data_IF_138659953261
#
_entry.id   IF_138659953261
#
_cell.length_a   1.000
_cell.length_b   1.000
_cell.length_c   1.000
_cell.angle_alpha   90.00
_cell.angle_beta   90.00
_cell.angle_gamma   90.00
#
_symmetry.space_group_name_H-M   'P 1'
#
loop_
_entity.id
_entity.type
_entity.pdbx_description
1 polymer ?
#
# COMPACT_ATOMS: atom_id res chain seq x y z
N UNK A 1 10.52 -60.11 33.93
CA UNK A 1 9.57 -58.87 33.94
C UNK A 1 9.54 -57.59 34.26
N UNK A 2 11.02 -57.00 34.42
CA UNK A 2 11.24 -55.86 34.33
C UNK A 2 11.75 -54.88 33.38
N UNK A 3 12.15 -56.28 31.83
CA UNK A 3 12.44 -55.61 30.84
C UNK A 3 11.41 -55.12 29.71
N UNK A 4 9.68 -55.71 30.02
CA UNK A 4 8.77 -55.31 29.33
C UNK A 4 7.84 -54.26 29.97
N UNK A 5 8.52 -53.63 31.08
CA UNK A 5 7.75 -52.23 32.07
C UNK A 5 8.73 -51.46 31.25
N UNK A 6 9.91 -51.18 31.11
CA UNK A 6 10.60 -50.07 30.26
C UNK A 6 10.82 -50.13 29.17
N UNK A 7 10.20 -50.65 28.42
CA UNK A 7 9.90 -50.38 26.49
C UNK A 7 8.23 -50.21 26.42
N UNK A 8 6.86 -50.46 27.86
CA UNK A 8 6.29 -49.99 27.53
C UNK A 8 5.85 -48.06 27.86
N UNK A 9 7.21 -48.31 28.85
CA UNK A 9 6.97 -46.78 29.19
C UNK A 9 8.19 -45.82 27.80
N UNK A 10 9.47 -46.44 27.29
CA UNK A 10 9.60 -45.44 26.51
C UNK A 10 8.83 -45.12 25.50
N UNK A 11 8.42 -46.29 24.96
CA UNK A 11 7.08 -46.09 23.92
C UNK A 11 5.60 -45.68 24.26
N UNK A 12 5.26 -44.87 25.57
CA UNK A 12 4.55 -44.31 25.99
C UNK A 12 5.07 -43.06 25.51
N UNK A 13 6.46 -42.69 26.09
CA UNK A 13 7.24 -41.32 25.96
C UNK A 13 7.48 -40.68 24.89
N UNK A 14 7.31 -41.21 23.78
CA UNK A 14 7.71 -41.63 22.41
C UNK A 14 6.23 -40.96 21.83
N UNK A 15 5.54 -41.46 21.81
CA UNK A 15 4.46 -41.34 21.14
C UNK A 15 3.86 -39.92 21.97
N UNK A 16 3.81 -39.85 23.31
CA UNK A 16 3.80 -38.52 24.02
C UNK A 16 4.59 -37.10 22.93
N UNK A 17 5.95 -37.48 23.04
CA UNK A 17 6.60 -36.39 22.10
C UNK A 17 6.34 -35.91 20.94
N UNK A 18 5.87 -37.31 19.89
CA UNK A 18 5.49 -37.37 18.79
C UNK A 18 4.25 -36.25 18.58
N UNK A 19 3.12 -36.41 19.67
CA UNK A 19 2.38 -35.56 19.37
C UNK A 19 2.23 -34.30 19.89
N UNK A 20 3.36 -33.68 20.94
CA UNK A 20 3.75 -32.68 21.19
C UNK A 20 4.30 -31.76 20.00
N UNK A 21 5.34 -32.26 19.46
CA UNK A 21 5.90 -32.06 17.89
C UNK A 21 5.23 -32.04 16.95
N UNK A 22 3.90 -32.91 16.73
CA UNK A 22 3.04 -32.59 15.71
C UNK A 22 2.10 -31.42 16.19
N UNK A 23 1.22 -31.19 17.42
CA UNK A 23 0.93 -29.85 17.75
C UNK A 23 1.57 -28.39 17.47
N UNK A 24 2.92 -28.63 18.04
CA UNK A 24 3.93 -27.12 17.98
C UNK A 24 3.72 -27.00 16.37
N UNK A 25 4.09 -27.79 15.39
CA UNK A 25 4.75 -28.34 14.10
C UNK A 25 3.37 -27.36 13.60
N UNK A 26 1.63 -27.69 13.63
CA UNK A 26 0.96 -27.14 13.40
C UNK A 26 0.56 -26.08 13.47
N UNK A 27 0.76 -25.27 14.77
CA UNK A 27 0.69 -23.85 15.12
C UNK A 27 0.77 -23.37 14.65
N UNK A 28 2.89 -23.66 14.45
CA UNK A 28 3.40 -22.89 14.28
C UNK A 28 3.69 -22.79 11.99
N UNK A 29 3.02 -23.75 11.49
CA UNK A 29 2.33 -23.49 10.51
C UNK A 29 1.04 -22.82 9.62
N UNK A 30 0.16 -22.61 10.46
CA UNK A 30 -1.14 -22.25 10.88
C UNK A 30 -1.19 -20.43 10.73
N UNK A 31 -0.12 -20.45 11.83
CA UNK A 31 0.44 -19.45 12.67
C UNK A 31 1.07 -18.39 11.36
N UNK A 32 2.18 -18.96 11.08
CA UNK A 32 3.01 -18.55 9.84
C UNK A 32 2.32 -18.70 8.17
N UNK A 33 1.22 -19.25 7.82
CA UNK A 33 0.41 -19.22 6.94
C UNK A 33 -0.68 -17.69 7.54
N UNK A 34 -0.96 -17.78 8.64
CA UNK A 34 -2.05 -16.39 8.71
C UNK A 34 -2.23 -15.14 8.12
N UNK A 35 -2.34 -14.43 7.69
CA UNK A 35 -2.46 -13.02 7.00
C UNK A 35 -1.67 -12.28 7.83
N UNK A 36 -0.31 -12.15 7.97
CA UNK A 36 0.15 -10.85 8.74
C UNK A 36 -0.38 -9.44 8.79
N UNK A 37 -0.86 -9.08 7.43
CA UNK A 37 -1.82 -7.85 7.37
C UNK A 37 -3.16 -8.23 7.35
N UNK A 38 -3.93 -7.11 8.43
CA UNK A 38 -5.41 -6.71 8.08
C UNK A 38 -5.70 -6.08 7.10
N UNK A 39 -5.17 -6.07 6.15
CA UNK A 39 -5.04 -5.57 4.60
C UNK A 39 -6.30 -5.61 3.92
N UNK A 40 -7.54 -4.68 4.63
CA UNK A 40 -8.69 -5.21 3.66
C UNK A 40 -8.39 -4.12 2.10
N UNK A 41 -8.11 -5.00 1.10
CA UNK A 41 -7.61 -4.36 -0.52
C UNK A 41 -9.19 -3.83 -1.14
N UNK A 42 -9.46 -2.44 -0.93
CA UNK A 42 -10.55 -2.37 -1.78
C UNK A 42 -10.30 -2.40 -3.03
N UNK A 43 -10.71 -3.09 -3.93
CA UNK A 43 -10.53 -2.94 -4.96
C UNK A 43 -11.46 -1.16 -5.95
N UNK A 44 -10.78 -0.54 -6.04
CA UNK A 44 -11.35 1.00 -5.89
C UNK A 44 -11.26 1.16 -7.61
N UNK A 45 -12.48 1.12 -7.78
CA UNK A 45 -12.85 2.02 -9.51
C UNK A 45 -13.82 2.90 -9.38
N UNK A 46 -13.09 4.52 -10.13
CA UNK A 46 -13.77 5.62 -10.11
C UNK A 46 -15.11 5.37 -10.77
N UNK A 47 -16.50 6.01 -10.08
CA UNK A 47 -17.65 5.91 -10.78
C UNK A 47 -18.14 4.48 -10.85
N UNK A 48 -17.47 3.64 -10.51
CA UNK A 48 -18.30 2.73 -10.06
C UNK A 48 -18.89 2.11 -8.96
N UNK A 49 -20.13 1.74 -8.33
CA UNK A 49 -20.97 1.92 -7.01
C UNK A 49 -19.96 0.81 -6.15
N UNK A 50 -19.75 1.16 -5.21
CA UNK A 50 -18.83 0.68 -4.01
C UNK A 50 -19.39 -0.83 -3.43
N UNK A 51 -18.82 -1.43 -3.61
CA UNK A 51 -19.44 -3.28 -3.66
C UNK A 51 -19.44 -3.79 -2.27
N UNK A 52 -18.09 -3.32 -1.12
CA UNK A 52 -18.20 -3.40 0.10
C UNK A 52 -19.44 -3.13 0.98
N UNK A 53 -19.20 -3.85 1.95
CA UNK A 53 -19.81 -3.09 3.01
C UNK A 53 -19.43 -1.51 3.81
N UNK A 54 -20.83 -0.81 4.36
CA UNK A 54 -21.27 0.75 4.61
C UNK A 54 -19.26 1.01 5.36
N UNK A 55 -17.88 2.00 4.42
CA UNK A 55 -17.20 2.37 5.42
C UNK A 55 -17.03 3.61 6.18
N UNK A 56 -16.76 3.23 7.23
CA UNK A 56 -16.57 4.75 8.11
C UNK A 56 -14.95 4.35 8.41
N UNK A 57 -14.29 5.34 8.81
CA UNK A 57 -13.30 5.90 9.42
C UNK A 57 -12.81 4.91 10.82
N UNK A 58 -11.76 3.84 11.08
CA UNK A 58 -11.29 3.09 12.39
C UNK A 58 -10.69 3.99 13.22
N UNK A 59 -9.86 5.34 12.60
CA UNK A 59 -8.87 5.90 13.22
C UNK A 59 -8.89 7.47 12.19
N UNK A 60 -8.34 8.32 12.51
CA UNK A 60 -8.10 9.70 12.22
C UNK A 60 -7.08 9.96 11.12
N UNK A 61 -7.08 9.89 9.75
CA UNK A 61 -6.35 9.79 8.82
C UNK A 61 -6.17 11.05 8.12
N UNK A 62 -4.86 11.81 7.25
CA UNK A 62 -5.13 12.49 6.59
C UNK A 62 -5.35 12.35 5.06
N UNK A 63 -6.55 13.22 4.17
CA UNK A 63 -6.66 13.01 2.94
C UNK A 63 -5.56 13.39 2.48
N UNK A 64 -4.88 12.86 1.74
CA UNK A 64 -3.99 13.43 0.70
C UNK A 64 -3.57 13.89 -0.47
N UNK A 65 -3.77 14.76 -1.47
CA UNK A 65 -3.41 15.02 -2.81
C UNK A 65 -2.97 14.00 -3.49
N UNK A 66 -3.67 13.97 -4.71
CA UNK A 66 -3.11 13.61 -5.72
C UNK A 66 -1.38 13.90 -6.30
N UNK A 67 -0.79 13.39 -6.89
CA UNK A 67 0.46 13.47 -7.20
C UNK A 67 0.16 14.31 -8.30
N UNK A 68 -0.85 14.48 -8.97
CA UNK A 68 -1.23 15.19 -10.17
C UNK A 68 -1.35 16.99 -9.68
N UNK A 69 -2.21 16.91 -8.66
CA UNK A 69 -2.37 18.14 -7.92
C UNK A 69 -1.73 18.50 -7.35
N UNK A 70 -0.36 18.19 -6.74
CA UNK A 70 0.64 18.33 -5.92
C UNK A 70 1.84 19.26 -7.21
N UNK A 71 2.13 18.06 -8.25
CA UNK A 71 2.66 18.77 -9.23
C UNK A 71 2.10 19.94 -9.95
N UNK A 72 0.97 19.84 -10.19
CA UNK A 72 0.47 21.30 -10.69
C UNK A 72 0.48 22.65 -9.78
N UNK A 73 0.53 22.16 -8.48
CA UNK A 73 0.69 23.27 -7.35
C UNK A 73 2.21 23.78 -7.61
N UNK A 74 3.08 22.61 -7.75
CA UNK A 74 4.68 22.88 -7.47
C UNK A 74 4.83 23.71 -9.16
N UNK A 75 4.12 23.31 -10.00
CA UNK A 75 4.45 24.34 -11.47
C UNK A 75 4.01 25.29 -11.44
N UNK A 76 3.04 25.65 -10.57
CA UNK A 76 1.94 27.13 -10.71
C UNK A 76 3.40 27.40 -9.26
N UNK A 77 3.79 27.35 -8.58
CA UNK A 77 4.96 27.48 -7.58
C UNK A 77 6.17 28.08 -8.21
N UNK A 78 6.51 27.78 -8.88
CA UNK A 78 7.77 28.05 -9.82
C UNK A 78 7.57 28.93 -10.82
N UNK A 79 5.92 28.89 -11.45
CA UNK A 79 5.88 30.18 -12.11
C UNK A 79 5.61 31.66 -11.55
N UNK A 80 5.23 31.88 -10.46
CA UNK A 80 5.46 33.04 -9.53
C UNK A 80 7.05 33.12 -8.87
N UNK A 81 7.86 31.88 -8.92
CA UNK A 81 9.53 32.26 -8.75
C UNK A 81 10.12 33.33 -9.17
N UNK A 82 10.54 34.06 -8.12
CA UNK A 82 11.47 35.04 -8.49
C UNK A 82 13.05 34.71 -7.93
N UNK A 83 14.08 34.79 -9.09
CA UNK A 83 15.29 34.16 -8.65
C UNK A 83 15.98 35.18 -7.86
N UNK A 84 16.79 34.94 -6.85
CA UNK A 84 17.72 36.04 -6.09
C UNK A 84 18.56 36.59 -6.89
N UNK A 85 19.37 37.73 -6.93
CA UNK A 85 20.65 38.02 -7.60
C UNK A 85 20.82 38.98 -6.42
N UNK A 86 22.31 39.42 -5.88
CA UNK A 86 23.26 39.80 -4.98
C UNK A 86 23.50 41.14 -5.76
N UNK A 87 23.86 42.56 -5.19
CA UNK A 87 23.98 43.53 -6.20
C UNK A 87 25.39 44.01 -6.03
N UNK A 88 26.65 44.11 -6.55
CA UNK A 88 27.75 44.13 -5.89
C UNK A 88 27.39 45.73 -6.03
N UNK A 89 28.15 46.26 -5.20
CA UNK A 89 28.22 48.02 -5.43
C UNK A 89 29.68 47.86 -5.36
N UNK A 90 30.77 47.19 -5.05
CA UNK A 90 31.93 47.43 -4.94
C UNK A 90 32.39 47.60 -6.52
N UNK A 91 31.64 46.70 -7.34
CA UNK A 91 31.79 46.59 -8.87
C UNK A 91 31.51 47.98 -9.65
N UNK A 92 30.58 48.29 -9.35
CA UNK A 92 30.66 50.04 -10.23
C UNK A 92 31.42 50.91 -9.23
N UNK A 93 31.69 51.11 -8.44
CA UNK A 93 33.17 51.82 -7.90
C UNK A 93 34.25 51.96 -8.72
N UNK A 94 34.21 50.15 -9.13
CA UNK A 94 35.73 49.52 -9.34
C UNK A 94 36.03 50.11 -11.02
N UNK A 95 34.56 49.99 -11.47
CA UNK A 95 34.46 49.62 -13.21
C UNK A 95 34.55 51.07 -13.48
N UNK A 96 33.54 52.09 -12.70
CA UNK A 96 34.03 53.62 -12.93
C UNK A 96 35.16 54.27 -12.50
N UNK A 97 35.65 54.14 -11.31
CA UNK A 97 37.30 54.49 -11.18
C UNK A 97 38.31 53.86 -12.61
N UNK A 98 38.28 53.13 -12.78
CA UNK A 98 39.22 52.43 -13.38
C UNK A 98 38.64 53.48 -14.94
N UNK A 99 38.08 53.39 -15.48
CA UNK A 99 37.52 53.73 -16.61
C UNK A 99 38.13 55.33 -16.50
N UNK A 100 37.52 56.30 -15.24
CA UNK A 100 38.07 57.90 -15.19
C UNK A 100 39.84 57.53 -15.31
N UNK A 101 40.25 56.46 -14.52
CA UNK A 101 42.07 56.33 -14.17
C UNK A 101 42.50 56.15 -15.87
N UNK A 102 41.94 54.92 -16.72
CA UNK A 102 42.65 54.68 -17.65
C UNK A 102 42.20 55.83 -18.86
N UNK A 103 41.31 56.42 -18.90
CA UNK A 103 40.75 57.96 -19.54
C UNK A 103 40.96 59.43 -19.10
N UNK A 104 42.32 59.17 -18.13
CA UNK A 104 42.19 60.37 -17.44
C UNK A 104 42.95 61.66 -18.34
N UNK A 105 43.59 61.22 -18.87
CA UNK A 105 44.02 62.16 -20.21
C UNK A 105 42.74 62.62 -21.47
N UNK A 106 41.89 62.30 -20.87
CA UNK A 106 40.95 62.26 -21.99
C UNK A 106 40.65 61.30 -23.52
N UNK A 107 39.51 60.69 -24.06
CA UNK A 107 39.41 59.99 -24.98
C UNK A 107 40.16 60.47 -26.20
N UNK A 108 40.53 59.51 -27.05
CA UNK A 108 41.46 59.72 -28.14
C UNK A 108 40.18 60.58 -29.09
N UNK A 109 40.50 61.55 -29.78
CA UNK A 109 40.11 62.63 -30.91
C UNK A 109 38.60 63.09 -29.61
N UNK A 110 38.52 63.32 -28.35
CA UNK A 110 37.12 63.34 -27.67
C UNK A 110 37.81 64.86 -26.29
N UNK A 111 36.92 65.71 -25.72
CA UNK A 111 37.63 66.12 -24.63
C UNK A 111 37.13 65.31 -23.06
N UNK A 112 37.76 65.91 -22.51
CA UNK A 112 37.83 65.59 -21.08
C UNK A 112 36.18 65.52 -20.56
N UNK A 113 35.51 66.69 -21.11
CA UNK A 113 34.06 66.03 -21.05
C UNK A 113 32.71 65.09 -21.13
N UNK A 114 33.44 64.05 -22.13
CA UNK A 114 32.90 62.80 -22.59
C UNK A 114 33.39 62.24 -21.36
N UNK A 115 34.41 62.19 -20.74
CA UNK A 115 34.98 61.16 -19.29
C UNK A 115 33.90 61.46 -18.76
N UNK A 116 33.41 62.42 -18.47
CA UNK A 116 32.16 62.65 -17.18
C UNK A 116 31.12 62.39 -17.72
N UNK A 117 30.81 62.57 -18.78
CA UNK A 117 29.32 62.25 -19.27
C UNK A 117 29.46 60.65 -19.64
N UNK A 118 30.24 59.98 -19.74
CA UNK A 118 30.36 58.47 -20.00
C UNK A 118 30.08 58.17 -17.93
N UNK A 119 30.78 58.47 -17.51
CA UNK A 119 30.91 58.33 -16.20
C UNK A 119 29.42 57.99 -15.37
N UNK A 120 29.13 59.05 -16.16
CA UNK A 120 27.93 59.39 -15.15
C UNK A 120 26.71 58.16 -15.97
N UNK A 121 26.78 57.90 -16.94
CA UNK A 121 25.78 57.32 -17.69
C UNK A 121 26.00 55.34 -16.97
N UNK A 122 27.72 55.47 -17.21
CA UNK A 122 27.81 53.86 -16.67
C UNK A 122 27.09 54.15 -15.03
N UNK A 123 27.42 54.98 -14.30
CA UNK A 123 26.67 54.79 -12.72
C UNK A 123 25.69 55.01 -13.29
N UNK A 124 24.86 55.86 -13.46
CA UNK A 124 23.03 55.19 -13.88
C UNK A 124 22.91 53.65 -14.28
N UNK A 125 23.56 52.75 -15.33
CA UNK A 125 23.42 51.55 -15.84
C UNK A 125 23.51 50.57 -14.51
N UNK A 126 24.71 50.94 -14.19
CA UNK A 126 25.45 50.44 -12.91
C UNK A 126 23.54 50.27 -11.61
N UNK A 127 23.48 51.09 -11.33
CA UNK A 127 22.24 51.41 -10.73
C UNK A 127 21.07 51.09 -10.90
N UNK A 128 21.07 50.75 -12.14
CA UNK A 128 19.68 49.83 -12.87
C UNK A 128 20.68 48.12 -12.70
N UNK A 129 21.54 47.89 -12.46
CA UNK A 129 22.00 46.17 -12.38
C UNK A 129 22.26 46.10 -13.59
N UNK A 130 23.51 45.29 -13.88
CA UNK A 130 23.68 44.40 -15.10
C UNK A 130 24.21 42.92 -15.04
N UNK A 131 22.92 42.43 -15.67
CA UNK A 131 23.42 40.95 -15.53
C UNK A 131 24.50 40.32 -16.87
N UNK A 132 24.83 39.10 -16.30
CA UNK A 132 25.19 38.30 -17.84
C UNK A 132 24.70 38.09 -18.84
N UNK A 133 25.06 38.33 -19.84
CA UNK A 133 24.05 37.82 -21.32
C UNK A 133 23.56 36.56 -21.42
N UNK A 134 23.95 35.65 -20.52
CA UNK A 134 23.37 34.70 -20.77
C UNK A 134 22.39 34.02 -19.69
N UNK A 135 22.32 34.44 -18.74
CA UNK A 135 21.44 34.25 -17.75
C UNK A 135 20.49 35.79 -17.97
N UNK A 136 20.69 36.85 -18.83
CA UNK A 136 19.45 37.95 -19.31
C UNK A 136 19.05 36.93 -20.13
N UNK A 137 19.10 36.26 -21.29
CA UNK A 137 18.16 36.11 -22.33
C UNK A 137 17.48 34.94 -22.03
N UNK A 138 17.91 34.07 -20.71
CA UNK A 138 16.77 32.84 -20.58
C UNK A 138 16.10 33.41 -19.96
N UNK A 139 16.18 34.53 -18.76
CA UNK A 139 15.00 35.18 -17.88
C UNK A 139 13.87 36.13 -19.23
N UNK A 140 14.59 36.46 -20.18
CA UNK A 140 13.96 37.57 -20.92
C UNK A 140 13.09 36.22 -21.68
N UNK A 141 13.04 35.34 -21.92
CA UNK A 141 12.36 34.60 -22.66
C UNK A 141 10.17 35.02 -22.33
N UNK A 142 10.47 35.24 -20.79
CA UNK A 142 9.18 35.55 -20.20
C UNK A 142 9.67 36.78 -19.63
N UNK A 143 8.61 37.73 -20.53
CA UNK A 143 9.38 39.52 -20.22
C UNK A 143 8.25 40.04 -19.18
N UNK A 144 7.33 39.03 -18.16
CA UNK A 144 6.57 39.29 -17.03
C UNK A 144 7.45 38.65 -16.27
N UNK A 145 8.70 38.10 -16.40
CA UNK A 145 9.41 37.49 -15.61
C UNK A 145 9.99 38.40 -14.32
N UNK A 146 9.83 38.16 -12.74
CA UNK A 146 10.63 39.28 -11.94
C UNK A 146 11.45 38.55 -11.30
N UNK A 147 12.12 39.64 -10.67
CA UNK A 147 13.49 39.24 -10.02
C UNK A 147 14.04 39.66 -8.77
N UNK A 148 14.12 38.81 -7.91
CA UNK A 148 14.58 39.64 -6.55
C UNK A 148 16.56 39.91 -6.39
N UNK A 149 16.64 41.63 -6.05
CA UNK A 149 17.90 42.22 -6.19
C UNK A 149 17.66 41.96 -4.66
N UNK A 150 18.79 41.82 -4.05
CA UNK A 150 19.41 41.55 -2.70
C UNK A 150 20.22 42.97 -2.59
N UNK A 151 20.11 44.49 -1.96
CA UNK A 151 20.69 45.48 -1.76
C UNK A 151 20.67 45.97 -0.34
N UNK A 152 21.62 45.55 0.96
CA UNK A 152 22.07 45.74 2.25
C UNK A 152 21.14 44.40 3.17
N UNK A 153 21.12 43.80 2.42
CA UNK A 153 20.15 42.48 3.02
C UNK A 153 18.22 43.11 2.83
N UNK A 154 18.19 43.38 2.15
CA UNK A 154 16.68 44.13 1.61
C UNK A 154 16.74 43.04 0.30
N UNK A 155 15.81 42.71 -0.16
CA UNK A 155 15.27 42.03 -1.54
C UNK A 155 14.25 42.99 -1.84
N UNK A 156 14.43 43.59 -3.21
CA UNK A 156 13.52 44.05 -3.83
C UNK A 156 12.90 43.42 -5.38
N UNK A 157 11.66 43.75 -5.63
CA UNK A 157 11.13 42.83 -6.67
C UNK A 157 11.24 43.93 -7.72
N UNK A 158 12.13 43.50 -8.66
CA UNK A 158 12.49 43.98 -10.18
C UNK A 158 12.07 43.32 -11.26
N UNK A 159 11.01 44.39 -11.96
CA UNK A 159 11.13 43.75 -13.34
C UNK A 159 12.17 43.07 -14.36
N UNK A 160 12.32 42.16 -15.11
CA UNK A 160 13.69 41.63 -16.12
C UNK A 160 14.12 43.19 -16.87
N UNK A 161 13.02 43.49 -17.16
CA UNK A 161 12.52 44.42 -18.01
C UNK A 161 13.46 45.54 -17.58
N UNK A 162 13.91 46.09 -16.91
CA UNK A 162 14.42 47.03 -15.81
C UNK A 162 15.79 46.78 -15.52
N UNK A 163 16.08 46.05 -16.30
CA UNK A 163 17.31 45.45 -15.65
C UNK A 163 18.85 45.81 -17.30
N UNK A 164 19.48 45.52 -17.60
CA UNK A 164 20.72 45.22 -18.52
C UNK A 164 21.19 44.16 -18.48
N UNK A 165 21.34 43.47 -19.66
CA UNK A 165 22.32 42.57 -20.26
C UNK A 165 23.62 43.62 -20.45
N UNK A 166 25.35 43.26 -20.01
CA UNK A 166 26.12 43.97 -20.76
C UNK A 166 25.89 44.52 -22.40
N UNK A 167 25.41 43.73 -23.07
CA UNK A 167 25.10 44.02 -24.18
C UNK A 167 24.19 45.02 -24.71
N UNK A 168 22.82 44.92 -23.95
CA UNK A 168 22.05 45.98 -23.72
C UNK A 168 22.73 46.88 -23.18
N UNK A 169 23.33 46.97 -21.89
CA UNK A 169 23.57 48.08 -21.03
C UNK A 169 25.14 49.19 -22.33
N UNK A 170 25.90 48.74 -22.92
CA UNK A 170 26.30 49.31 -24.26
C UNK A 170 25.72 49.31 -24.97
N UNK A 171 24.63 49.16 -25.55
CA UNK A 171 23.57 49.68 -26.73
C UNK A 171 23.20 50.91 -26.11
N UNK A 172 22.53 50.61 -24.56
CA UNK A 172 21.91 52.06 -24.02
C UNK A 172 22.71 53.30 -23.51
N UNK A 173 24.78 53.00 -23.87
CA UNK A 173 25.34 54.19 -23.70
C UNK A 173 24.74 55.30 -24.71
N UNK A 174 24.76 54.58 -25.83
CA UNK A 174 24.50 55.58 -27.14
C UNK A 174 22.83 56.06 -27.09
N UNK A 175 22.35 55.88 -26.34
CA UNK A 175 21.11 56.42 -26.33
C UNK A 175 20.73 58.17 -26.00
N UNK A 176 21.81 58.53 -25.64
CA UNK A 176 22.96 59.46 -25.45
C UNK A 176 22.77 60.57 -27.18
N UNK A 177 22.04 61.59 -27.16
CA UNK A 177 22.17 62.06 -28.61
C UNK A 177 23.88 62.73 -28.97
N UNK A 178 24.24 63.31 -27.81
CA UNK A 178 26.24 63.57 -27.48
C UNK A 178 26.56 62.31 -27.56
N UNK A 179 26.65 61.13 -26.95
CA UNK A 179 27.09 60.13 -27.42
C UNK A 179 27.02 59.61 -29.02
N UNK A 180 25.54 59.50 -29.30
CA UNK A 180 25.41 59.15 -30.29
C UNK A 180 26.39 59.43 -31.66
N UNK A 181 25.84 60.98 -31.48
CA UNK A 181 27.27 60.90 -32.69
C UNK A 181 28.89 61.16 -32.52
N UNK A 182 28.74 60.70 -31.57
CA UNK A 182 30.58 60.17 -31.74
C UNK A 182 30.70 58.55 -31.56
N UNK A 183 29.77 57.54 -31.51
CA UNK A 183 29.84 56.62 -31.62
C UNK A 183 30.63 55.90 -32.54
N UNK A 184 31.31 56.12 -33.55
CA UNK A 184 32.56 55.71 -34.37
C UNK A 184 33.87 55.43 -33.76
N UNK A 185 33.97 56.78 -33.10
CA UNK A 185 35.14 57.30 -31.91
C UNK A 185 35.08 56.39 -31.21
N UNK A 186 33.95 56.58 -30.17
CA UNK A 186 33.85 55.29 -29.10
C UNK A 186 33.45 53.94 -28.90
N UNK A 187 33.39 53.57 -30.26
CA UNK A 187 33.52 52.22 -30.20
C UNK A 187 35.10 51.77 -30.30
N UNK A 188 36.09 52.60 -30.83
CA UNK A 188 37.59 52.05 -30.84
C UNK A 188 38.63 52.55 -29.56
N UNK A 189 37.17 52.92 -28.66
CA UNK A 189 37.92 52.98 -26.96
C UNK A 189 37.37 51.46 -26.35
N UNK A 190 37.28 50.43 -26.50
CA UNK A 190 37.01 49.04 -25.69
C UNK A 190 36.30 49.25 -24.50
N UNK A 191 34.57 50.44 -24.87
CA UNK A 191 34.36 50.35 -23.54
C UNK A 191 33.33 49.56 -23.07
N UNK A 192 33.32 48.40 -23.81
CA UNK A 192 33.09 47.51 -23.13
C UNK A 192 33.66 46.64 -21.92
N UNK A 193 34.81 46.85 -21.69
CA UNK A 193 35.86 46.40 -20.93
C UNK A 193 35.40 47.03 -19.31
N UNK A 194 34.26 48.44 -19.60
CA UNK A 194 34.10 48.77 -17.98
C UNK A 194 32.63 48.45 -17.59
N UNK A 195 32.03 47.30 -18.67
CA UNK A 195 30.53 47.05 -18.64
C UNK A 195 30.54 45.60 -18.13
N UNK A 196 30.52 45.62 -16.77
CA UNK A 196 30.75 44.34 -16.15
C UNK A 196 29.44 43.55 -15.63
N UNK A 197 28.99 42.75 -15.20
CA UNK A 197 27.77 42.40 -14.89
C UNK A 197 28.29 42.48 -13.20
N UNK A 198 27.18 42.96 -12.61
CA UNK A 198 27.26 43.47 -11.14
C UNK A 198 25.83 42.65 -10.18
N UNK A 199 25.32 42.25 -10.80
CA UNK A 199 24.19 41.06 -10.24
C UNK A 199 24.45 39.97 -10.40
N UNK A 200 24.91 39.36 -9.74
CA UNK A 200 25.48 37.71 -9.25
C UNK A 200 24.18 36.81 -9.13
N UNK A 201 23.72 36.04 -9.20
CA UNK A 201 22.83 34.96 -8.88
C UNK A 201 23.38 34.32 -7.81
N UNK A 202 22.27 34.79 -6.35
CA UNK A 202 22.64 34.11 -5.06
C UNK A 202 21.74 32.45 -4.75
N UNK A 203 22.62 31.49 -5.21
CA UNK A 203 22.50 30.31 -5.38
C UNK A 203 21.54 29.91 -4.03
N UNK A 204 22.70 30.24 -2.90
CA UNK A 204 21.78 29.50 -1.55
C UNK A 204 20.58 30.51 -1.16
N UNK A 205 20.44 31.77 -1.36
CA UNK A 205 18.71 32.46 -1.15
C UNK A 205 18.34 31.37 -1.78
N UNK A 206 18.40 31.55 -3.56
CA UNK A 206 17.37 30.99 -4.18
C UNK A 206 17.10 29.18 -4.52
N UNK A 207 17.92 28.78 -3.75
CA UNK A 207 17.97 27.08 -3.29
C UNK A 207 16.53 26.84 -2.34
N UNK A 208 16.97 28.13 -1.16
CA UNK A 208 16.81 27.93 0.12
C UNK A 208 15.09 28.43 0.12
N UNK A 209 14.70 29.68 -0.86
CA UNK A 209 13.98 30.08 -1.32
C UNK A 209 12.71 28.77 -1.90
N UNK A 210 13.16 28.13 -2.98
CA UNK A 210 12.76 26.92 -3.56
C UNK A 210 12.21 25.96 -2.59
N UNK A 211 13.01 25.74 -1.43
CA UNK A 211 13.11 24.61 -0.94
C UNK A 211 11.69 24.92 0.11
N UNK A 212 11.90 26.24 1.29
CA UNK A 212 10.67 26.72 1.36
C UNK A 212 9.77 27.01 0.74
N UNK A 213 9.36 27.56 -0.53
CA UNK A 213 8.21 27.35 -1.07
C UNK A 213 7.45 26.04 -1.24
N UNK A 214 8.73 25.06 -1.82
CA UNK A 214 7.92 23.80 -1.56
C UNK A 214 7.23 22.86 -0.15
N UNK A 215 7.75 23.32 0.83
CA UNK A 215 7.58 22.87 1.88
C UNK A 215 6.55 23.29 2.33
N UNK A 216 5.84 24.36 1.58
CA UNK A 216 4.88 25.43 2.23
C UNK A 216 3.38 24.60 1.77
N UNK A 217 3.84 23.47 0.67
CA UNK A 217 2.30 22.61 -0.27
C UNK A 217 2.30 21.90 0.86
N UNK A 218 1.06 22.02 1.28
CA UNK A 218 0.18 20.90 1.86
C UNK A 218 0.36 19.80 1.44
N UNK A 219 0.67 18.01 1.76
CA UNK A 219 0.36 17.24 1.17
C UNK A 219 -1.40 16.55 1.23
N UNK A 220 -2.03 17.33 2.34
CA UNK A 220 -3.39 16.74 2.65
C UNK A 220 -4.07 17.68 2.60
N UNK A 221 -5.61 17.15 1.69
CA UNK A 221 -6.75 18.17 2.13
C UNK A 221 -7.43 18.47 2.89
N UNK A 222 -7.00 17.67 4.18
CA UNK A 222 -8.23 17.99 5.70
C UNK A 222 -8.30 16.65 5.66
N UNK A 223 -8.26 16.19 6.85
CA UNK A 223 -8.51 15.42 7.98
C UNK A 223 -9.79 14.65 8.07
N UNK A 224 -9.85 12.99 8.63
CA UNK A 224 -10.63 12.11 8.77
C UNK A 224 -11.06 11.95 9.47
N UNK A 225 -11.97 12.28 10.81
CA UNK A 225 -12.01 11.70 12.21
C UNK A 225 -12.45 10.07 12.38
N UNK A 226 -11.98 9.90 13.42
CA UNK A 226 -12.78 8.06 13.08
C UNK A 226 -14.06 8.02 13.65
N UNK A 227 -14.12 7.21 12.73
CA UNK A 227 -16.31 6.78 13.36
C UNK A 227 -16.98 7.64 11.76
N UNK A 228 -16.17 8.53 11.47
CA UNK A 228 -16.86 9.27 10.43
C UNK A 228 -17.06 8.60 9.17
N UNK A 229 -17.95 8.21 8.31
CA UNK A 229 -19.08 8.22 7.22
C UNK A 229 -18.06 8.46 6.06
N UNK A 230 -17.57 7.55 5.17
CA UNK A 230 -16.71 7.22 4.21
C UNK A 230 -17.30 7.51 3.02
N UNK A 231 -18.36 6.43 2.93
CA UNK A 231 -19.37 5.49 1.90
C UNK A 231 -19.89 4.47 2.19
N UNK A 232 -21.23 4.56 1.56
CA UNK A 232 -22.31 3.53 1.66
C UNK A 232 -21.81 2.48 0.83
N UNK A 233 -22.52 1.26 0.83
CA UNK A 233 -22.68 -0.03 -0.11
C UNK A 233 -23.76 0.57 -1.00
N UNK A 234 -23.18 0.69 -2.32
CA UNK A 234 -24.35 0.85 -3.54
C UNK A 234 -23.78 2.09 -3.75
N UNK A 235 -23.04 2.85 -3.31
CA UNK A 235 -22.86 4.51 -3.15
C UNK A 235 -21.94 4.32 -4.73
N UNK A 236 -22.12 5.51 -5.59
CA UNK A 236 -20.63 5.50 -6.37
C UNK A 236 -19.43 6.51 -6.03
N UNK A 237 -18.62 5.79 -5.95
CA UNK A 237 -17.30 6.20 -5.88
C UNK A 237 -17.28 7.21 -6.50
N UNK A 238 -16.92 8.43 -5.88
CA UNK A 238 -16.97 9.93 -6.28
C UNK A 238 -15.35 10.13 -6.13
N UNK A 239 -14.60 11.14 -6.95
CA UNK A 239 -12.93 11.46 -6.74
C UNK A 239 -12.68 12.00 -5.32
N UNK A 240 -13.69 12.08 -4.80
CA UNK A 240 -13.50 12.61 -2.70
C UNK A 240 -13.50 11.58 -2.08
N UNK A 241 -14.21 10.47 -2.51
CA UNK A 241 -14.68 9.10 -1.95
C UNK A 241 -13.07 8.08 -2.05
N UNK A 242 -12.54 8.55 -3.83
CA UNK A 242 -11.17 7.61 -4.22
C UNK A 242 -10.52 7.64 -3.28
N UNK A 243 -10.28 9.28 -3.24
CA UNK A 243 -8.67 9.71 -2.45
C UNK A 243 -9.04 9.43 -0.74
N UNK A 244 -10.54 9.66 -0.06
CA UNK A 244 -10.47 9.21 1.18
C UNK A 244 -9.49 7.59 1.46
N UNK A 245 -10.74 7.28 0.29
CA UNK A 245 -10.41 5.84 0.67
C UNK A 245 -9.01 4.94 0.41
N UNK A 246 -7.75 5.72 -0.93
CA UNK A 246 -6.72 5.64 -1.10
C UNK A 246 -5.65 6.22 -0.11
N UNK A 247 -6.06 7.56 0.44
CA UNK A 247 -5.49 8.07 1.45
C UNK A 247 -5.83 6.94 3.10
N UNK A 248 -6.82 6.18 3.06
CA UNK A 248 -6.95 5.28 4.72
C UNK A 248 -5.94 4.16 4.36
N UNK A 249 -5.86 3.39 2.84
CA UNK A 249 -5.40 2.51 2.42
C UNK A 249 -3.56 2.99 2.90
N UNK A 250 -3.35 3.81 2.35
CA UNK A 250 -2.04 4.35 2.53
C UNK A 250 -1.36 4.39 3.69
N UNK A 251 -2.07 5.20 4.93
CA UNK A 251 -1.94 5.21 6.41
C UNK A 251 -1.83 4.20 7.08
N UNK A 252 -3.23 3.02 6.44
CA UNK A 252 -2.82 2.01 7.57
C UNK A 252 -1.92 0.78 7.11
N UNK A 253 -1.37 1.01 5.88
CA UNK A 253 0.11 0.79 5.70
C UNK A 253 0.71 1.28 6.83
N UNK A 254 1.06 2.41 6.74
CA UNK A 254 2.08 2.91 7.48
C UNK A 254 1.91 2.75 9.27
N UNK A 255 0.62 2.62 9.68
CA UNK A 255 0.73 2.61 10.66
C UNK A 255 1.01 0.88 11.14
N UNK A 256 0.95 0.24 10.16
CA UNK A 256 1.66 -1.18 10.30
C UNK A 256 2.56 -1.77 10.86
N UNK A 257 3.64 -1.12 9.52
CA UNK A 257 4.95 -1.22 9.55
C UNK A 257 5.60 -0.39 11.24
N UNK A 258 4.66 0.38 11.91
CA UNK A 258 4.99 0.04 13.64
C UNK A 258 5.42 -1.26 13.77
N UNK A 259 6.53 -1.60 14.53
CA UNK A 259 7.34 -2.67 14.73
C UNK A 259 6.43 -3.65 16.06
N UNK A 260 5.86 -2.63 17.17
CA UNK A 260 5.25 -3.27 18.07
C UNK A 260 4.03 -3.43 17.96
N UNK A 261 3.31 -2.91 16.90
CA UNK A 261 1.75 -3.21 16.46
C UNK A 261 1.53 -4.71 16.09
N UNK A 262 2.60 -5.14 15.27
CA UNK A 262 2.92 -6.32 14.77
C UNK A 262 3.33 -7.71 15.88
N UNK A 263 4.42 -7.52 17.03
CA UNK A 263 4.36 -8.24 17.78
C UNK A 263 3.25 -8.97 18.88
N UNK A 264 2.35 -7.98 19.26
CA UNK A 264 0.68 -8.36 19.61
C UNK A 264 -0.42 -8.61 18.90
N UNK A 265 0.35 -8.61 17.66
CA UNK A 265 -0.83 -9.17 16.85
C UNK A 265 -0.40 -10.71 16.53
N UNK A 266 0.95 -11.23 16.40
CA UNK A 266 1.55 -12.34 16.14
C UNK A 266 1.25 -13.04 17.40
N UNK A 267 1.32 -12.67 18.64
CA UNK A 267 0.81 -12.97 19.76
C UNK A 267 -0.53 -13.50 20.00
N UNK A 268 -1.41 -12.70 19.69
CA UNK A 268 -2.93 -13.13 19.53
C UNK A 268 -3.12 -14.46 18.67
N UNK A 269 -2.16 -13.91 17.33
CA UNK A 269 -2.63 -15.33 16.79
C UNK A 269 -2.15 -16.43 16.98
N UNK A 270 -1.20 -16.52 17.33
CA UNK A 270 -0.57 -18.14 18.38
C UNK A 270 -1.07 -18.20 19.33
N UNK A 271 -1.95 -17.56 20.66
CA UNK A 271 -2.84 -17.94 21.85
C UNK A 271 -3.87 -18.69 21.50
N UNK A 272 -4.80 -17.07 19.96
CA UNK A 272 -5.81 -17.69 19.57
C UNK A 272 -5.98 -19.46 19.08
N UNK A 273 -4.81 -20.12 18.24
CA UNK A 273 -4.89 -21.12 17.41
C UNK A 273 -4.35 -21.70 18.67
N UNK A 274 -3.59 -22.14 19.57
CA UNK A 274 -3.12 -22.67 20.63
C UNK A 274 -4.14 -23.23 21.42
N UNK A 275 -4.83 -22.39 21.63
CA UNK A 275 -6.25 -22.38 22.69
C UNK A 275 -7.13 -23.01 21.78
N UNK A 276 -7.44 -22.89 20.64
CA UNK A 276 -8.38 -23.98 19.92
C UNK A 276 -7.70 -25.30 19.47
N UNK A 277 -6.72 -25.26 19.10
CA UNK A 277 -5.90 -26.79 18.98
C UNK A 277 -5.68 -27.59 20.32
N UNK A 278 -5.53 -26.74 21.62
CA UNK A 278 -5.47 -27.77 22.92
C UNK A 278 -7.28 -27.58 23.24
N UNK A 279 -8.02 -26.95 22.90
CA UNK A 279 -9.29 -27.60 23.64
C UNK A 279 -9.29 -28.72 22.53
N UNK A 280 -9.07 -28.68 21.58
CA UNK A 280 -9.42 -29.88 20.21
C UNK A 280 -8.51 -31.46 21.07
N UNK A 281 -7.42 -31.10 21.46
CA UNK A 281 -6.51 -32.02 22.47
C UNK A 281 -7.13 -32.49 23.29
N UNK A 282 -7.79 -31.62 24.27
CA UNK A 282 -8.51 -31.89 25.67
C UNK A 282 -9.31 -32.64 25.28
N UNK A 283 -10.58 -32.17 24.22
CA UNK A 283 -11.46 -33.24 23.94
C UNK A 283 -11.24 -34.75 23.39
N UNK A 284 -10.18 -34.93 22.66
CA UNK A 284 -9.52 -35.92 22.41
C UNK A 284 -8.96 -36.84 23.64
N UNK A 285 -8.54 -36.14 24.55
CA UNK A 285 -7.59 -36.90 25.72
C UNK A 285 -8.86 -37.67 27.12
N UNK A 286 -9.73 -36.78 26.74
CA UNK A 286 -11.08 -37.49 28.05
C UNK A 286 -11.79 -38.24 26.88
N UNK A 287 -12.28 -37.94 25.77
CA UNK A 287 -13.20 -38.90 25.49
C UNK A 287 -12.87 -39.93 24.21
N UNK A 288 -11.14 -39.70 24.25
CA UNK A 288 -11.37 -41.16 22.54
C UNK A 288 -9.81 -40.86 22.84
N UNK A 289 -9.43 -41.73 24.31
CA UNK A 289 -7.85 -41.80 23.95
C UNK A 289 -7.25 -43.15 23.43
N UNK A 290 -7.88 -43.84 23.37
CA UNK A 290 -7.61 -44.83 21.89
C UNK A 290 -7.18 -43.98 20.81
N UNK A 291 -7.47 -43.09 20.15
CA UNK A 291 -7.05 -42.53 19.40
C UNK A 291 -5.90 -41.75 19.37
N UNK A 292 -5.42 -41.27 20.49
CA UNK A 292 -4.33 -40.83 20.99
C UNK A 292 -3.43 -42.13 21.33
N UNK A 293 -3.30 -42.77 21.45
CA UNK A 293 -2.86 -44.18 20.93
C UNK A 293 -2.21 -44.75 19.86
N UNK A 294 -2.81 -44.23 19.14
CA UNK A 294 -2.87 -44.67 17.81
C UNK A 294 -2.45 -43.02 16.67
N UNK A 295 -1.01 -43.00 17.30
CA UNK A 295 -0.30 -41.81 16.00
C UNK A 295 -0.51 -41.60 14.80
N UNK A 296 -1.02 -42.48 14.32
CA UNK A 296 -1.09 -42.28 12.59
C UNK A 296 -2.18 -41.38 12.65
N UNK A 297 -3.53 -41.95 12.91
CA UNK A 297 -4.84 -41.11 13.43
C UNK A 297 -5.07 -40.01 13.81
N UNK A 298 -4.42 -39.11 14.40
CA UNK A 298 -3.66 -38.15 15.25
C UNK A 298 -3.50 -37.57 14.03
N UNK A 299 -2.04 -37.53 13.77
CA UNK A 299 -1.27 -37.12 12.22
C UNK A 299 -2.23 -36.75 11.34
N UNK A 300 -2.75 -37.67 10.84
CA UNK A 300 -3.98 -37.49 10.04
C UNK A 300 -4.59 -35.84 9.62
N UNK A 301 -5.19 -36.15 10.96
CA UNK A 301 -6.48 -34.94 11.86
C UNK A 301 -5.99 -34.02 11.66
N UNK A 302 -4.48 -33.57 12.79
CA UNK A 302 -4.30 -32.73 12.33
C UNK A 302 -3.56 -32.05 10.90
N UNK A 303 -2.88 -32.72 10.08
CA UNK A 303 -2.35 -32.44 8.95
C UNK A 303 -3.80 -31.66 7.95
N UNK A 304 -4.53 -32.57 7.94
CA UNK A 304 -6.05 -32.51 7.41
C UNK A 304 -6.30 -30.48 7.74
N UNK A 305 -6.77 -30.73 9.20
CA UNK A 305 -7.03 -28.98 9.57
C UNK A 305 -5.41 -27.96 9.26
N UNK A 306 -4.21 -28.28 9.37
CA UNK A 306 -3.22 -27.43 8.92
C UNK A 306 -3.37 -26.88 7.46
N UNK A 307 -3.66 -28.12 6.55
CA UNK A 307 -3.56 -28.09 5.36
C UNK A 307 -4.65 -26.66 5.03
N UNK A 308 -6.19 -27.27 5.67
CA UNK A 308 -7.56 -26.72 5.48
C UNK A 308 -6.90 -24.96 5.81
N UNK A 309 -6.34 -24.69 6.99
CA UNK A 309 -6.21 -23.62 7.40
C UNK A 309 -5.06 -22.73 6.39
N UNK A 310 -3.89 -23.84 5.92
CA UNK A 310 -2.92 -22.74 4.81
C UNK A 310 -3.50 -22.89 3.76
N UNK A 311 -4.78 -23.44 2.76
CA UNK A 311 -5.45 -23.25 1.78
C UNK A 311 -6.22 -21.71 2.20
N UNK A 312 -6.89 -21.78 3.36
CA UNK A 312 -7.75 -20.98 3.52
C UNK A 312 -6.85 -19.23 3.53
N UNK A 313 -6.05 -19.27 4.10
CA UNK A 313 -4.51 -18.71 4.07
C UNK A 313 -4.26 -17.64 2.81
N UNK A 314 -3.70 -18.77 1.75
CA UNK A 314 -3.44 -18.77 0.68
C UNK A 314 -4.86 -18.00 -0.35
N UNK A 315 -5.79 -18.32 -0.58
CA UNK A 315 -7.19 -17.98 -1.18
C UNK A 315 -7.69 -16.27 -0.83
N UNK A 316 -7.14 -16.06 0.85
CA UNK A 316 -7.16 -14.86 1.60
C UNK A 316 -6.67 -13.92 0.57
N UNK A 317 -4.71 -14.18 0.04
CA UNK A 317 -4.13 -13.69 -0.43
C UNK A 317 -4.30 -13.07 -2.22
N UNK A 318 -5.60 -14.18 -2.42
CA UNK A 318 -5.31 -13.92 -3.98
C UNK A 318 -7.07 -13.23 -4.45
N UNK A 319 -7.17 -12.76 -5.08
CA UNK A 319 -8.38 -11.87 -5.14
C UNK A 319 -9.28 -11.98 -6.33
N UNK A 320 -8.81 -12.84 -7.12
CA UNK A 320 -9.37 -13.71 -7.70
C UNK A 320 -10.59 -14.60 -7.54
N UNK A 321 -10.14 -15.35 -6.16
CA UNK A 321 -10.42 -16.64 -5.52
C UNK A 321 -11.34 -16.02 -4.19
N UNK A 322 -12.70 -16.91 -4.14
CA UNK A 322 -13.36 -16.74 -2.82
C UNK A 322 -12.94 -17.70 -1.94
N UNK A 323 -12.79 -17.97 -0.81
CA UNK A 323 -12.88 -18.77 -0.08
C UNK A 323 -13.93 -19.98 0.23
N UNK A 324 -15.19 -19.64 -0.47
CA UNK A 324 -16.46 -21.19 -0.51
C UNK A 324 -16.08 -21.75 -1.63
N UNK A 325 -14.78 -21.73 -2.42
CA UNK A 325 -14.58 -23.07 -3.79
C UNK A 325 -14.14 -24.40 -2.60
N UNK A 326 -13.45 -23.52 -1.77
CA UNK A 326 -12.25 -24.70 -0.65
C UNK A 326 -13.61 -25.83 0.18
N UNK A 327 -13.59 -27.27 -0.44
CA UNK A 327 -14.28 -28.32 -0.19
C UNK A 327 -14.14 -28.51 1.60
N UNK A 328 -14.35 -27.61 2.64
CA UNK A 328 -14.14 -28.03 3.75
C UNK A 328 -14.81 -29.01 4.73
N UNK A 329 -16.01 -29.65 4.08
CA UNK A 329 -16.43 -30.51 4.23
C UNK A 329 -15.65 -31.77 4.03
N UNK A 330 -14.97 -32.05 3.08
CA UNK A 330 -13.65 -33.24 2.74
C UNK A 330 -12.98 -33.34 4.31
N UNK A 331 -12.64 -32.46 5.30
CA UNK A 331 -12.50 -32.80 6.50
C UNK A 331 -13.08 -33.61 7.39
N UNK A 332 -14.52 -33.49 7.81
CA UNK A 332 -15.28 -34.51 8.79
C UNK A 332 -15.87 -35.66 7.59
N UNK A 333 -15.23 -35.29 6.48
CA UNK A 333 -15.82 -36.68 5.88
C UNK A 333 -14.77 -37.88 5.51
N UNK A 334 -13.49 -37.42 5.65
CA UNK A 334 -12.46 -38.27 6.19
C UNK A 334 -11.55 -38.77 7.26
N UNK A 335 -12.28 -37.54 8.38
CA UNK A 335 -12.31 -37.97 9.82
C UNK A 335 -13.14 -39.22 9.95
N UNK A 336 -14.40 -39.13 9.33
CA UNK A 336 -15.58 -39.82 9.56
C UNK A 336 -15.58 -41.13 9.76
N UNK A 337 -14.72 -41.74 7.98
CA UNK A 337 -14.06 -42.76 7.59
C UNK A 337 -13.16 -43.76 7.86
N UNK A 338 -12.39 -42.99 8.74
CA UNK A 338 -10.98 -43.68 9.59
C UNK A 338 -11.38 -43.35 11.13
N UNK A 339 -12.63 -42.54 11.25
CA UNK A 339 -12.81 -42.75 12.87
C UNK A 339 -14.06 -42.77 12.95
N UNK A 340 -14.46 -41.35 13.88
CA UNK A 340 -16.06 -41.82 14.46
C UNK A 340 -16.25 -40.48 13.93
N UNK A 341 -18.06 -40.53 13.94
CA UNK A 341 -18.75 -38.72 14.00
C UNK A 341 -18.30 -37.84 14.68
N UNK A 342 -18.20 -37.88 16.33
CA UNK A 342 -18.27 -37.12 16.80
C UNK A 342 -16.61 -36.63 16.93
N UNK A 343 -15.89 -37.50 16.69
CA UNK A 343 -14.05 -37.03 16.32
C UNK A 343 -13.97 -36.29 15.23
N UNK A 344 -14.75 -36.29 14.22
CA UNK A 344 -15.17 -36.03 12.60
C UNK A 344 -15.72 -34.54 12.56
N UNK A 345 -16.87 -34.50 13.45
CA UNK A 345 -17.43 -32.86 13.94
C UNK A 345 -16.32 -32.23 14.96
N UNK A 346 -16.01 -32.56 15.81
CA UNK A 346 -15.07 -31.73 16.14
C UNK A 346 -13.79 -31.43 15.80
N UNK A 347 -13.34 -32.04 14.96
CA UNK A 347 -12.04 -31.81 13.64
C UNK A 347 -12.61 -30.59 13.14
N UNK A 348 -13.53 -30.59 12.17
CA UNK A 348 -14.16 -30.32 11.19
C UNK A 348 -14.76 -28.21 12.29
N UNK A 349 -15.17 -28.52 13.22
CA UNK A 349 -15.28 -26.98 14.39
C UNK A 349 -14.11 -26.69 14.50
N UNK A 350 -13.19 -27.48 14.78
CA UNK A 350 -11.51 -26.88 15.35
C UNK A 350 -11.13 -26.04 14.03
N UNK A 351 -11.21 -27.16 12.68
CA UNK A 351 -10.74 -26.23 11.62
C UNK A 351 -11.17 -25.23 11.05
N UNK A 352 -12.76 -24.92 11.41
CA UNK A 352 -13.48 -23.85 10.94
C UNK A 352 -13.31 -22.72 11.51
N UNK A 353 -13.03 -22.86 13.00
CA UNK A 353 -12.94 -21.64 13.88
C UNK A 353 -11.47 -21.08 13.73
N UNK A 354 -10.52 -21.91 13.15
CA UNK A 354 -9.46 -21.33 13.24
C UNK A 354 -8.87 -20.81 11.76
N UNK A 355 -10.22 -21.40 10.57
CA UNK A 355 -10.23 -20.09 9.66
C UNK A 355 -10.93 -19.27 9.36
N UNK A 356 -12.01 -18.71 10.54
CA UNK A 356 -12.77 -18.12 10.50
C UNK A 356 -12.20 -16.74 11.00
N UNK A 357 -11.44 -16.92 12.05
CA UNK A 357 -10.86 -15.68 12.30
C UNK A 357 -9.88 -15.21 10.98
N UNK A 358 -9.62 -15.65 10.14
CA UNK A 358 -8.75 -15.30 8.83
C UNK A 358 -10.11 -14.03 7.94
N UNK A 359 -11.38 -14.49 7.81
CA UNK A 359 -11.77 -14.03 6.95
C UNK A 359 -13.12 -12.42 7.53
N UNK A 360 -13.42 -11.96 6.87
CA UNK A 360 -13.92 -10.43 7.16
C UNK A 360 -15.45 -11.18 7.39
N UNK A 361 -16.54 -12.40 6.99
CA UNK A 361 -17.82 -12.39 7.41
C UNK A 361 -17.21 -13.78 8.11
N UNK A 362 -16.92 -13.85 9.40
CA UNK A 362 -16.46 -14.53 10.39
C UNK A 362 -17.94 -16.02 10.23
N UNK A 363 -18.61 -14.97 11.03
CA UNK A 363 -19.78 -15.65 11.48
C UNK A 363 -21.07 -16.50 10.45
N UNK A 364 -20.72 -15.29 9.21
CA UNK A 364 -21.87 -16.50 8.25
C UNK A 364 -21.13 -17.47 7.68
N UNK A 365 -19.69 -17.70 7.63
CA UNK A 365 -18.70 -19.00 7.36
C UNK A 365 -18.78 -20.16 8.49
N UNK A 366 -18.92 -19.38 9.89
CA UNK A 366 -19.37 -20.48 10.54
C UNK A 366 -20.49 -21.37 10.66
N UNK A 367 -21.58 -20.74 10.53
CA UNK A 367 -22.67 -21.27 10.38
C UNK A 367 -22.97 -22.51 9.34
N UNK A 368 -22.81 -21.58 7.82
CA UNK A 368 -22.34 -22.02 5.90
C UNK A 368 -21.70 -23.26 6.58
N UNK A 369 -20.61 -23.35 6.59
CA UNK A 369 -19.96 -24.69 6.86
C UNK A 369 -19.84 -25.73 8.21
N UNK A 370 -20.43 -25.24 9.36
CA UNK A 370 -21.05 -26.18 10.47
C UNK A 370 -22.19 -27.04 9.95
N UNK A 371 -23.08 -26.38 9.07
CA UNK A 371 -24.22 -26.96 8.39
C UNK A 371 -23.71 -28.39 7.48
N UNK A 372 -22.77 -27.75 6.32
CA UNK A 372 -21.51 -28.46 5.48
C UNK A 372 -21.34 -29.72 6.57
N UNK A 373 -21.01 -29.34 7.70
CA UNK A 373 -20.19 -30.46 8.38
C UNK A 373 -21.36 -31.90 8.76
N UNK A 374 -22.48 -30.89 9.12
CA UNK A 374 -23.19 -31.79 9.92
C UNK A 374 -24.00 -32.66 8.85
N UNK A 375 -24.24 -32.16 7.40
CA UNK A 375 -24.72 -32.86 6.29
C UNK A 375 -23.79 -33.81 6.07
N UNK A 376 -22.38 -33.70 5.82
CA UNK A 376 -21.48 -34.22 5.43
C UNK A 376 -21.73 -35.61 6.25
N UNK A 377 -21.34 -35.42 7.67
CA UNK A 377 -21.59 -36.52 8.81
C UNK A 377 -22.58 -37.66 8.82
N UNK A 378 -23.64 -36.89 8.59
CA UNK A 378 -25.43 -37.34 8.78
C UNK A 378 -25.38 -38.58 7.68
N UNK A 379 -24.99 -38.08 6.02
CA UNK A 379 -24.79 -38.68 4.94
C UNK A 379 -23.95 -40.10 4.88
N UNK A 380 -23.39 -39.40 5.61
CA UNK A 380 -22.56 -41.04 5.81
C UNK A 380 -22.60 -42.05 6.71
N UNK A 381 -23.43 -42.20 6.86
CA UNK A 381 -24.00 -42.70 8.45
C UNK A 381 -23.56 -44.47 8.23
N UNK A 382 -23.76 -44.81 6.53
CA UNK A 382 -23.84 -46.49 6.33
C UNK A 382 -22.70 -46.24 5.31
N UNK A 383 -21.31 -46.25 5.19
CA UNK A 383 -20.73 -46.36 4.30
C UNK A 383 -20.46 -47.66 3.18
N UNK A 384 -21.57 -48.13 2.73
CA UNK A 384 -21.61 -49.31 1.76
C UNK A 384 -21.37 -48.97 0.64
N UNK A 385 -21.50 -47.92 -0.44
CA UNK A 385 -21.24 -47.76 -1.45
C UNK A 385 -20.94 -46.26 -1.80
N UNK A 386 -19.72 -46.44 -3.18
CA UNK A 386 -19.15 -45.12 -3.87
C UNK A 386 -20.44 -44.01 -4.19
N UNK A 387 -21.63 -44.55 -4.79
CA UNK A 387 -22.56 -43.25 -5.04
C UNK A 387 -22.91 -42.35 -4.02
N UNK A 388 -22.66 -43.12 -2.54
CA UNK A 388 -23.16 -42.12 -1.21
C UNK A 388 -22.23 -40.85 -1.11
N UNK A 389 -21.27 -40.87 -1.42
CA UNK A 389 -20.25 -39.84 -1.47
C UNK A 389 -20.82 -38.66 -2.71
N UNK A 390 -21.32 -39.24 -3.83
CA UNK A 390 -21.89 -38.30 -5.01
C UNK A 390 -22.86 -37.44 -4.49
N UNK A 391 -23.89 -38.39 -3.74
CA UNK A 391 -25.12 -38.00 -3.28
C UNK A 391 -24.77 -36.99 -1.60
N UNK A 392 -23.62 -37.19 -1.04
CA UNK A 392 -23.42 -36.52 0.09
C UNK A 392 -23.05 -34.82 -0.59
N UNK A 393 -22.33 -35.17 -1.67
CA UNK A 393 -21.75 -33.41 -2.34
C UNK A 393 -23.41 -33.45 -2.97
N UNK A 394 -23.94 -33.16 -3.30
CA UNK A 394 -24.96 -32.89 -3.70
C UNK A 394 -25.97 -31.56 -2.65
N UNK A 395 -26.26 -33.14 -1.49
CA UNK A 395 -26.11 -32.67 -0.41
C UNK A 395 -25.65 -31.12 -0.03
N UNK A 396 -24.48 -31.44 0.60
CA UNK A 396 -23.80 -30.59 1.03
C UNK A 396 -23.59 -29.00 0.66
N UNK A 397 -23.94 -29.19 -1.12
CA UNK A 397 -24.14 -27.88 -2.17
C UNK A 397 -25.42 -27.50 -1.84
N UNK A 398 -26.60 -28.30 -1.85
CA UNK A 398 -27.93 -27.69 -1.54
C UNK A 398 -27.82 -27.04 -0.28
N UNK A 399 -27.28 -27.93 0.64
CA UNK A 399 -27.45 -26.84 2.18
C UNK A 399 -26.98 -26.07 2.57
N UNK A 400 -25.65 -25.84 1.93
CA UNK A 400 -24.76 -24.33 1.87
C UNK A 400 -25.71 -23.39 1.14
N UNK A 401 -25.92 -23.37 -0.24
CA UNK A 401 -26.81 -22.95 -1.09
C UNK A 401 -28.06 -22.02 0.09
N UNK A 402 -28.85 -23.18 0.33
CA UNK A 402 -29.96 -23.13 1.32
C UNK A 402 -29.72 -21.83 2.62
N UNK A 403 -28.86 -22.43 3.24
CA UNK A 403 -28.10 -21.50 4.43
C UNK A 403 -27.71 -19.67 3.84
N UNK A 404 -27.02 -20.06 2.94
CA UNK A 404 -26.46 -18.79 2.56
C UNK A 404 -27.57 -17.82 2.15
N UNK A 405 -28.18 -18.48 1.34
CA UNK A 405 -29.61 -17.82 0.45
C UNK A 405 -30.68 -17.25 1.47
N UNK A 406 -30.60 -17.91 3.40
CA UNK A 406 -31.55 -17.24 4.43
C UNK A 406 -30.51 -16.16 4.87
N UNK A 407 -29.24 -16.35 4.93
CA UNK A 407 -28.29 -14.48 5.13
C UNK A 407 -28.90 -13.39 3.71
N UNK A 408 -28.91 -13.61 2.66
CA UNK A 408 -28.85 -12.91 1.78
C UNK A 408 -30.23 -12.21 1.90
N UNK A 409 -31.16 -13.50 2.05
CA UNK A 409 -32.44 -12.68 2.65
C UNK A 409 -32.77 -11.83 4.29
N UNK A 410 -31.87 -12.51 4.86
CA UNK A 410 -32.17 -11.42 6.21
C UNK A 410 -31.11 -10.55 6.03
N UNK A 411 -30.71 -10.03 5.13
CA UNK A 411 -29.96 -8.51 4.85
C UNK A 411 -30.98 -7.80 3.40
N UNK A 412 -31.54 -8.39 2.63
CA UNK A 412 -32.07 -7.62 1.67
C UNK A 412 -33.65 -7.88 1.44
N UNK A 413 -33.67 -6.97 1.20
CA UNK A 413 -36.16 -6.19 1.14
C UNK A 413 -36.24 -7.03 -0.27
N UNK A 414 -35.09 -7.32 -1.30
CA UNK A 414 -35.64 -7.40 -2.96
C UNK A 414 -34.48 -8.80 -3.18
N UNK A 415 -35.14 -9.67 -3.70
CA UNK A 415 -34.29 -10.51 -4.77
C UNK A 415 -33.32 -10.12 -5.64
N UNK A 416 -33.64 -8.67 -6.24
CA UNK A 416 -33.05 -8.35 -7.39
C UNK A 416 -31.51 -7.64 -6.61
N UNK A 417 -31.04 -7.81 -5.30
CA UNK A 417 -29.98 -7.33 -4.54
C UNK A 417 -29.18 -8.51 -4.53
N UNK A 418 -29.83 -9.58 -4.58
CA UNK A 418 -28.72 -10.62 -4.16
C UNK A 418 -27.29 -10.90 -4.80
N UNK A 419 -26.35 -10.93 -4.26
CA UNK A 419 -25.16 -11.13 -4.79
C UNK A 419 -24.82 -12.81 -5.46
N UNK A 420 -25.52 -13.32 -6.88
CA UNK A 420 -25.75 -14.23 -6.98
C UNK A 420 -24.45 -15.07 -7.62
N UNK A 421 -23.37 -14.46 -7.54
CA UNK A 421 -21.67 -14.53 -7.41
C UNK A 421 -21.09 -15.65 -7.04
N UNK A 422 -21.13 -15.59 -5.44
CA UNK A 422 -21.02 -16.59 -4.26
C UNK A 422 -21.65 -18.32 -4.80
N UNK A 423 -23.24 -18.46 -5.26
CA UNK A 423 -23.34 -19.21 -5.28
C UNK A 423 -22.82 -20.38 -6.36
N UNK A 424 -22.02 -19.58 -7.83
CA UNK A 424 -21.15 -19.76 -8.34
C UNK A 424 -19.70 -20.55 -7.84
N UNK A 425 -19.15 -20.31 -6.73
CA UNK A 425 -18.42 -20.89 -5.89
C UNK A 425 -18.97 -21.93 -5.07
N UNK A 426 -20.14 -22.07 -4.68
CA UNK A 426 -20.92 -23.01 -3.46
C UNK A 426 -21.18 -23.92 -4.73
N UNK A 427 -21.00 -24.12 -5.88
CA UNK A 427 -21.30 -25.00 -6.62
C UNK A 427 -20.24 -25.61 -7.35
N UNK A 428 -18.92 -24.79 -7.43
CA UNK A 428 -17.23 -24.90 -7.97
C UNK A 428 -16.98 -26.27 -6.61
N UNK A 429 -17.46 -25.68 -5.28
CA UNK A 429 -17.09 -26.79 -4.07
C UNK A 429 -17.89 -28.17 -3.89
N UNK A 430 -19.20 -27.62 -4.36
CA UNK A 430 -19.78 -29.14 -4.42
C UNK A 430 -19.08 -30.12 -5.61
N UNK A 431 -18.66 -29.50 -6.57
CA UNK A 431 -17.76 -30.26 -7.78
C UNK A 431 -16.30 -30.78 -7.25
N UNK A 432 -15.74 -29.67 -6.52
CA UNK A 432 -14.43 -30.79 -5.90
C UNK A 432 -14.33 -31.31 -4.89
N UNK A 433 -15.64 -31.46 -4.28
CA UNK A 433 -16.26 -32.62 -2.97
C UNK A 433 -16.27 -33.65 -3.75
N UNK A 434 -16.60 -34.07 -5.00
CA UNK A 434 -16.37 -35.47 -5.85
C UNK A 434 -14.75 -35.52 -5.82
N UNK A 435 -14.18 -34.97 -5.64
CA UNK A 435 -12.58 -35.36 -5.73
C UNK A 435 -12.25 -36.11 -4.40
N UNK A 436 -13.35 -36.17 -3.47
CA UNK A 436 -12.91 -37.00 -1.81
C UNK A 436 -12.63 -38.28 -2.16
N UNK A 437 -13.24 -38.50 -2.95
CA UNK A 437 -12.82 -40.11 -3.51
C UNK A 437 -11.48 -40.26 -3.79
N UNK A 438 -10.68 -39.71 -4.56
CA UNK A 438 -9.85 -39.96 -5.26
C UNK A 438 -8.63 -39.74 -4.53
N UNK A 439 -8.99 -38.23 -3.20
CA UNK A 439 -7.78 -38.41 -2.01
C UNK A 439 -8.05 -39.43 -1.13
N UNK A 440 -9.16 -40.08 -1.09
CA UNK A 440 -9.49 -40.61 0.25
C UNK A 440 -8.18 -41.94 0.05
N UNK A 441 -7.96 -42.37 -1.35
CA UNK A 441 -7.01 -43.34 -1.56
C UNK A 441 -5.90 -43.07 -1.16
N UNK A 442 -5.30 -41.79 -1.62
CA UNK A 442 -4.17 -41.00 -1.43
C UNK A 442 -3.94 -41.18 0.18
N UNK A 443 -4.92 -40.73 1.28
CA UNK A 443 -4.90 -40.62 2.61
C UNK A 443 -4.34 -42.18 2.74
N UNK A 444 -5.55 -43.31 2.56
CA UNK A 444 -4.93 -44.47 3.18
C UNK A 444 -3.34 -44.65 2.77
N UNK A 445 -3.24 -44.12 1.45
CA UNK A 445 -1.38 -45.19 1.62
C UNK A 445 -0.81 -44.35 1.99
N UNK A 446 -0.62 -42.88 1.69
CA UNK A 446 0.24 -41.98 2.96
C UNK A 446 0.29 -42.50 4.10
N UNK A 447 -1.17 -42.89 4.91
CA UNK A 447 -1.06 -42.63 6.30
C UNK A 447 -1.15 -44.80 6.78
N UNK A 448 -1.38 -45.39 5.58
CA UNK A 448 -1.26 -46.83 5.81
C UNK A 448 -2.61 -47.19 6.73
N UNK A 449 -3.45 -46.51 6.47
CA UNK A 449 -4.79 -47.18 6.74
C UNK A 449 -5.52 -48.02 5.47
N UNK A 450 -6.44 -48.86 6.22
CA UNK A 450 -7.52 -49.52 4.92
C UNK A 450 -9.04 -48.99 5.48
N UNK A 451 -9.18 -48.19 4.54
CA UNK A 451 -11.32 -48.00 4.85
C UNK A 451 -11.99 -49.22 4.68
N UNK A 452 -13.29 -48.99 4.96
CA UNK A 452 -14.20 -50.22 4.80
C UNK A 452 -14.61 -50.15 3.65
N UNK A 453 -14.87 -49.12 2.59
CA UNK A 453 -14.72 -49.40 0.94
C UNK A 453 -13.59 -50.11 0.67
N UNK A 454 -12.78 -49.77 0.99
CA UNK A 454 -11.26 -50.90 0.42
C UNK A 454 -11.79 -51.70 0.73
N UNK A 455 -12.12 -52.18 2.07
CA UNK A 455 -12.28 -53.92 2.55
C UNK A 455 -13.56 -54.38 1.60
N UNK A 456 -14.28 -53.81 1.41
CA UNK A 456 -16.01 -54.39 0.81
C UNK A 456 -15.44 -54.22 -1.13
N UNK A 457 -14.71 -53.91 -1.39
CA UNK A 457 -14.09 -53.90 -2.76
C UNK A 457 -13.27 -55.17 -2.88
N UNK A 458 -12.78 -55.69 -1.72
CA UNK A 458 -11.40 -56.77 -2.34
C UNK A 458 -12.31 -58.31 -1.32
N UNK A 459 -13.45 -58.06 -1.25
CA UNK A 459 -14.35 -59.27 -0.42
C UNK A 459 -15.33 -59.41 -1.91
#
# INVERSE_FOLDING_TARGET
MKSNFSFQEEQTWRNFVTRLVLIIISIALIVWAMPHDNRTYYHLEKGKPWKYADFTAPFDFPVYKSDEAIRAEKDSLMKTYEPYYQYDQEKEAQMVKKFQQDLAEGLPELGPEYVKIISNRLHSLYQQGIMSPTEYSELRTDTARMIRIVVNKQANSVSIMEVYSSKTAYEQLFQDEMLALQRPILQKCNLNDYITPNLIYDRVRSETSINDMMSSIALATGVIQKGQKIVDRGEIVTDKTYRAIESFMKESERLHEDNTQNRFSLLGKILYVTIIILGFTFFLSLYRRDYLVKSRKIMMTYALITIFAILTALFMRNTFTHVYILPYAMVPIFVRVFMDSRTAFMAHITMILICAVMLTHSFEFVVVETVAGLVAISSLRELSQRSQLFKTAIFITLATMAVNLSFDWMRTDSLSKIDYSIYNYLIANGIALLFAYPLLYLIEKAFGFTSDITLIELS
#
